data_IF_297366764294
#
_entry.id   IF_297366764294
#
_cell.length_a   1.000
_cell.length_b   1.000
_cell.length_c   1.000
_cell.angle_alpha   90.00
_cell.angle_beta   90.00
_cell.angle_gamma   90.00
#
_symmetry.space_group_name_H-M   'P 1'
#
loop_
_entity.id
_entity.type
_entity.pdbx_description
1 polymer ?
#
# COMPACT_ATOMS: atom_id res chain seq x y z
N UNK A 1 4.61 14.40 -9.44
CA UNK A 1 5.49 14.14 -7.98
C UNK A 1 4.74 15.11 -6.86
N UNK A 2 4.76 14.98 -6.04
CA UNK A 2 3.47 15.63 -4.73
C UNK A 2 4.10 15.23 -3.00
N UNK A 3 3.86 16.07 -2.01
CA UNK A 3 4.20 15.37 -0.90
C UNK A 3 2.85 15.48 -0.09
N UNK A 4 2.88 14.32 0.83
CA UNK A 4 2.25 13.74 1.69
C UNK A 4 3.46 13.22 2.98
N UNK A 5 2.42 13.49 4.41
CA UNK A 5 3.20 13.11 5.18
C UNK A 5 4.37 13.75 4.99
N UNK A 6 5.02 14.45 5.06
CA UNK A 6 6.23 15.04 4.68
C UNK A 6 7.18 14.79 3.74
N UNK A 7 6.79 13.60 2.91
CA UNK A 7 7.24 13.12 2.36
C UNK A 7 7.04 13.25 0.57
N UNK A 8 7.84 12.94 -0.46
CA UNK A 8 7.61 12.85 -2.01
C UNK A 8 7.09 11.77 -2.29
N UNK A 9 6.02 11.66 -3.12
CA UNK A 9 5.11 10.91 -3.21
C UNK A 9 4.68 10.61 -4.88
N UNK A 10 4.43 9.69 -5.49
CA UNK A 10 3.62 9.30 -6.91
C UNK A 10 2.21 9.65 -6.38
N UNK A 11 1.22 9.58 -7.52
CA UNK A 11 0.09 9.75 -7.00
C UNK A 11 -0.61 8.45 -6.63
N UNK A 12 0.34 7.44 -7.55
CA UNK A 12 -0.44 5.48 -7.41
C UNK A 12 -0.05 5.33 -5.53
N UNK A 13 1.06 6.48 -5.17
CA UNK A 13 1.50 6.11 -3.59
C UNK A 13 0.39 6.65 -2.65
N UNK A 14 0.12 7.46 -2.87
CA UNK A 14 -1.25 8.72 -2.05
C UNK A 14 -2.39 7.93 -2.08
N UNK A 15 -3.13 7.22 -3.44
CA UNK A 15 -4.25 6.97 -3.60
C UNK A 15 -3.85 5.23 -2.96
N UNK A 16 -3.07 5.18 -2.21
CA UNK A 16 -3.20 3.72 -1.59
C UNK A 16 -3.44 3.98 0.07
N UNK A 17 -2.68 5.26 0.64
CA UNK A 17 -2.53 5.66 1.97
C UNK A 17 -3.70 5.02 2.76
N UNK A 18 -4.87 5.48 2.39
CA UNK A 18 -5.72 5.10 3.63
C UNK A 18 -6.21 3.67 3.26
N UNK A 19 -6.05 2.68 2.51
CA UNK A 19 -6.26 1.28 2.61
C UNK A 19 -4.93 0.74 2.92
N UNK A 20 -3.53 0.82 2.97
CA UNK A 20 -2.33 0.80 3.75
C UNK A 20 -2.90 0.77 5.38
N UNK A 21 -3.14 2.32 5.29
CA UNK A 21 -3.56 2.96 7.20
C UNK A 21 -4.69 1.59 7.52
N UNK A 22 -6.22 1.60 6.85
CA UNK A 22 -6.70 1.00 7.52
C UNK A 22 -6.64 -0.42 7.56
N UNK A 23 -6.00 -1.67 6.81
CA UNK A 23 -5.41 -2.68 7.03
C UNK A 23 -4.60 -2.89 8.06
N UNK A 24 -3.57 -1.75 8.04
CA UNK A 24 -2.67 -1.88 9.45
C UNK A 24 -3.14 -1.60 10.90
N UNK A 25 -4.18 -0.69 10.67
CA UNK A 25 -4.72 -0.42 12.16
C UNK A 25 -5.54 -1.66 12.26
N UNK A 26 -6.68 -1.94 11.35
CA UNK A 26 -7.29 -3.25 11.56
C UNK A 26 -6.36 -4.43 12.23
N UNK A 27 -5.35 -4.67 11.66
CA UNK A 27 -4.31 -5.57 12.46
C UNK A 27 -3.66 -5.13 13.21
N UNK A 28 -4.28 -4.21 14.11
CA UNK A 28 -3.42 -3.54 15.50
C UNK A 28 -1.73 -3.15 15.17
N UNK A 29 -1.09 -3.65 14.02
CA UNK A 29 0.24 -2.59 13.51
C UNK A 29 0.27 -1.10 13.83
N UNK A 30 -0.21 -0.52 13.51
CA UNK A 30 -0.04 1.15 14.05
C UNK A 30 -1.56 1.67 14.48
N UNK A 31 -1.53 2.58 15.17
CA UNK A 31 -2.32 3.40 15.74
C UNK A 31 -2.94 4.83 14.72
N UNK A 32 -1.73 5.56 14.40
CA UNK A 32 -1.25 6.50 13.72
C UNK A 32 -1.68 5.91 12.40
N UNK A 33 -2.01 7.43 11.27
CA UNK A 33 -1.76 7.20 9.78
C UNK A 33 -0.14 7.34 9.63
N UNK A 34 0.20 6.96 8.12
CA UNK A 34 1.81 6.84 8.01
C UNK A 34 2.26 8.06 8.17
N UNK A 35 1.91 9.30 8.84
CA UNK A 35 2.90 10.23 9.03
C UNK A 35 3.83 9.86 9.92
N UNK A 36 5.30 10.35 10.12
CA UNK A 36 6.37 9.28 10.89
C UNK A 36 7.01 8.78 10.87
N UNK A 37 5.91 7.64 9.94
CA UNK A 37 6.94 6.17 9.72
C UNK A 37 7.54 6.29 8.87
N UNK A 38 7.63 7.19 8.16
CA UNK A 38 8.95 6.37 6.66
C UNK A 38 10.49 7.42 7.06
N UNK A 39 11.41 6.81 6.90
CA UNK A 39 12.87 7.02 6.58
C UNK A 39 13.14 7.63 5.70
N UNK A 40 12.57 7.46 3.75
CA UNK A 40 12.79 7.77 2.62
C UNK A 40 11.63 7.63 2.13
N UNK A 41 10.98 8.55 1.03
CA UNK A 41 10.11 8.72 0.38
C UNK A 41 10.68 8.42 -1.11
N UNK A 42 9.64 8.46 -2.04
CA UNK A 42 10.25 8.78 -3.73
C UNK A 42 11.06 9.97 -3.97
N UNK A 43 11.02 9.70 -5.69
CA UNK A 43 12.39 10.29 -6.05
C UNK A 43 13.13 11.27 -5.19
N UNK A 44 13.59 10.79 -4.49
CA UNK A 44 15.44 10.79 -3.40
C UNK A 44 16.17 9.82 -4.06
N UNK A 45 17.31 11.26 -4.41
CA UNK A 45 18.98 10.93 -4.69
C UNK A 45 19.77 11.21 -3.70
N UNK A 46 19.57 11.06 -2.52
CA UNK A 46 20.07 11.72 -1.06
C UNK A 46 21.32 10.50 -0.35
N UNK A 47 20.55 9.66 -0.89
CA UNK A 47 21.40 8.09 -0.66
C UNK A 47 21.97 7.27 -2.13
N UNK A 48 23.16 7.14 -1.81
CA UNK A 48 23.96 6.82 -3.07
C UNK A 48 23.70 4.89 -2.75
N UNK A 49 23.51 4.67 -1.36
CA UNK A 49 23.37 3.17 -1.92
C UNK A 49 22.20 2.04 -2.03
N UNK A 50 21.24 3.03 -2.52
CA UNK A 50 20.03 2.32 -2.67
C UNK A 50 19.68 2.50 -4.81
N UNK A 51 21.03 1.91 -4.90
CA UNK A 51 20.78 1.71 -6.70
C UNK A 51 20.18 2.82 -7.40
N UNK A 52 19.76 3.44 -7.10
CA UNK A 52 18.69 5.01 -7.79
C UNK A 52 17.54 3.81 -7.64
N UNK A 53 16.86 3.55 -6.82
CA UNK A 53 15.22 2.71 -6.89
C UNK A 53 14.83 3.89 -6.47
N UNK A 54 14.95 4.73 -5.52
CA UNK A 54 14.49 6.16 -5.12
C UNK A 54 14.33 7.05 -5.98
N UNK A 55 14.92 6.90 -7.32
CA UNK A 55 15.19 8.05 -7.90
C UNK A 55 13.31 8.26 -8.82
N UNK A 56 12.66 7.51 -8.57
CA UNK A 56 11.42 7.40 -9.48
C UNK A 56 9.88 7.60 -8.12
N UNK A 57 9.30 7.71 -8.70
CA UNK A 57 7.80 6.99 -7.93
C UNK A 57 7.81 5.71 -7.45
N UNK A 58 6.40 5.36 -6.15
CA UNK A 58 6.34 3.89 -6.46
C UNK A 58 7.60 3.54 -5.08
N UNK A 59 8.15 4.05 -4.81
CA UNK A 59 9.23 3.40 -3.66
C UNK A 59 9.06 4.19 -2.46
N UNK A 60 9.15 3.52 -1.22
CA UNK A 60 9.09 3.97 0.21
C UNK A 60 9.90 2.73 0.79
N UNK A 61 10.83 3.46 2.28
CA UNK A 61 11.73 3.12 3.01
C UNK A 61 10.64 3.26 4.41
N UNK A 62 10.43 1.97 4.97
CA UNK A 62 9.62 2.84 6.25
C UNK A 62 10.35 2.35 7.64
N UNK A 63 10.33 2.88 8.63
CA UNK A 63 10.59 2.55 10.10
C UNK A 63 10.27 1.04 10.38
N UNK A 64 10.79 0.57 11.42
CA UNK A 64 11.13 -0.90 12.35
C UNK A 64 10.05 -1.50 11.96
N UNK A 65 8.72 -0.77 12.90
CA UNK A 65 7.62 -1.16 12.99
C UNK A 65 7.00 -1.50 11.59
N UNK A 66 7.08 -1.23 10.65
CA UNK A 66 6.91 -1.68 9.25
C UNK A 66 7.46 -2.92 8.69
N UNK A 67 8.88 -3.36 8.92
CA UNK A 67 9.76 -4.00 8.94
C UNK A 67 9.20 -5.58 9.80
N UNK A 68 8.59 -5.79 10.22
CA UNK A 68 8.07 -6.99 11.08
C UNK A 68 7.45 -7.93 9.84
N UNK A 69 7.25 -8.95 10.29
CA UNK A 69 6.56 -10.25 9.15
C UNK A 69 4.72 -10.17 8.82
N UNK A 70 4.03 -9.81 10.17
CA UNK A 70 2.66 -9.55 9.64
C UNK A 70 2.71 -7.64 9.32
N UNK A 71 3.41 -6.94 9.38
CA UNK A 71 3.35 -5.88 8.79
C UNK A 71 3.69 -5.91 7.28
N UNK A 72 4.97 -6.62 6.59
CA UNK A 72 5.35 -7.26 5.21
C UNK A 72 3.85 -7.81 5.20
N UNK A 73 3.43 -9.26 5.32
CA UNK A 73 2.16 -9.39 5.05
C UNK A 73 1.30 -8.15 4.21
N UNK A 74 1.11 -7.50 5.23
CA UNK A 74 -0.22 -7.04 5.09
C UNK A 74 0.58 -6.03 3.95
N UNK A 75 1.76 -5.22 4.40
CA UNK A 75 1.99 -4.23 2.98
C UNK A 75 2.12 -4.99 1.35
N UNK A 76 2.25 -6.04 1.37
CA UNK A 76 2.52 -7.34 0.44
C UNK A 76 1.01 -7.58 -0.14
N UNK A 77 0.01 -7.32 0.54
CA UNK A 77 -1.52 -7.40 0.80
C UNK A 77 -2.12 -6.12 -0.22
N UNK A 78 -1.41 -5.67 0.08
CA UNK A 78 -1.52 -3.99 -0.56
C UNK A 78 -0.85 -3.90 -1.87
N UNK A 79 -0.49 -4.53 -1.95
CA UNK A 79 0.34 -4.91 -3.56
C UNK A 79 1.73 -3.93 -3.78
N UNK A 80 2.33 -3.82 -2.69
CA UNK A 80 3.88 -3.39 -2.47
C UNK A 80 4.64 -5.16 -2.42
N UNK A 81 5.99 -4.71 -3.18
CA UNK A 81 7.22 -5.52 -2.99
C UNK A 81 7.33 -5.30 -1.80
N UNK A 82 7.36 -5.59 -0.40
CA UNK A 82 8.13 -4.97 0.47
C UNK A 82 9.49 -6.03 1.40
N UNK A 83 10.06 -5.58 1.77
CA UNK A 83 11.32 -6.64 2.47
C UNK A 83 11.68 -6.10 3.73
N UNK A 84 11.89 -6.56 5.20
CA UNK A 84 12.60 -5.71 5.82
C UNK A 84 14.02 -6.13 5.89
N UNK A 85 14.93 -5.06 6.00
CA UNK A 85 16.50 -5.16 5.95
C UNK A 85 16.87 -4.61 7.20
N UNK A 86 17.45 -5.78 8.25
CA UNK A 86 17.58 -5.93 9.45
C UNK A 86 19.20 -5.51 9.37
N UNK A 87 19.79 -6.22 8.12
CA UNK A 87 21.46 -5.74 7.74
C UNK A 87 21.43 -4.12 7.41
N UNK A 88 20.81 -3.35 7.27
CA UNK A 88 21.10 -2.29 6.89
C UNK A 88 20.67 -1.39 7.37
N UNK A 89 21.34 -0.17 8.18
CA UNK A 89 21.42 0.71 9.37
C UNK A 89 20.65 2.22 8.28
N UNK A 90 19.60 2.90 9.13
CA UNK A 90 18.93 2.23 10.28
C UNK A 90 18.29 0.92 9.67
N UNK A 91 17.90 0.04 10.31
CA UNK A 91 16.90 -1.00 10.10
C UNK A 91 15.43 -0.41 10.09
N UNK A 92 15.42 -0.92 8.16
CA UNK A 92 13.50 -0.45 8.01
C UNK A 92 12.95 -1.28 7.37
N UNK A 93 11.94 -1.13 6.21
CA UNK A 93 11.38 -2.02 5.65
C UNK A 93 11.41 -1.38 4.03
N UNK A 94 12.03 -1.74 3.23
CA UNK A 94 12.47 -1.26 1.43
C UNK A 94 11.22 -2.21 0.65
N UNK A 95 10.37 -0.95 0.09
CA UNK A 95 9.09 -1.26 -0.14
C UNK A 95 8.51 -0.73 -1.48
N UNK A 96 8.30 -1.31 -2.36
CA UNK A 96 7.54 -1.06 -3.63
C UNK A 96 6.83 -1.85 -4.06
N UNK A 97 5.87 0.03 -5.10
CA UNK A 97 4.60 -0.32 -5.41
C UNK A 97 4.44 -1.32 -6.96
N UNK A 98 4.00 -2.20 -6.46
CA UNK A 98 3.91 -3.18 -7.60
C UNK A 98 2.89 -2.92 -8.93
N UNK A 99 3.76 -3.01 -9.83
CA UNK A 99 2.89 -2.07 -11.51
C UNK A 99 2.28 -0.46 -10.96
N UNK A 100 3.62 0.31 -10.04
CA UNK A 100 3.58 1.58 -10.28
C UNK A 100 4.12 2.49 -11.82
N UNK A 101 3.61 3.03 -12.44
CA UNK A 101 4.49 3.33 -13.97
C UNK A 101 5.73 4.34 -13.42
N UNK A 102 4.91 4.86 -12.37
CA UNK A 102 6.31 6.35 -11.97
C UNK A 102 7.84 5.13 -11.39
N UNK A 103 7.43 4.49 -11.44
CA UNK A 103 8.95 3.48 -10.33
C UNK A 103 9.96 3.49 -11.46
N UNK A 104 11.28 3.70 -11.08
CA UNK A 104 12.23 3.82 -11.60
C UNK A 104 12.70 2.56 -12.31
N UNK A 105 13.36 2.07 -13.29
CA UNK A 105 13.46 0.51 -13.91
C UNK A 105 14.46 -0.28 -12.73
N UNK A 106 15.49 0.22 -11.95
CA UNK A 106 15.19 -0.73 -10.94
C UNK A 106 14.80 -0.99 -9.67
N UNK A 107 14.00 0.32 -9.56
CA UNK A 107 12.40 -0.51 -8.79
C UNK A 107 11.53 -1.72 -9.53
N UNK A 108 11.22 -1.34 -10.46
CA UNK A 108 10.23 -2.28 -11.12
C UNK A 108 11.15 -3.84 -11.34
N UNK A 109 12.83 -3.80 -11.86
CA UNK A 109 13.28 -5.12 -11.66
C UNK A 109 13.25 -5.86 -10.58
N UNK A 110 13.22 -5.02 -9.09
CA UNK A 110 12.96 -5.57 -7.86
C UNK A 110 11.62 -6.03 -7.43
N UNK A 111 10.41 -5.15 -8.24
CA UNK A 111 8.93 -6.37 -8.55
C UNK A 111 9.29 -7.27 -9.01
N UNK A 112 9.41 -7.29 -10.26
CA UNK A 112 9.91 -8.49 -11.01
C UNK A 112 10.41 -9.60 -10.45
N UNK A 113 11.70 -9.34 -9.69
CA UNK A 113 12.78 -9.80 -8.71
C UNK A 113 11.65 -11.08 -7.46
N UNK A 114 10.93 -10.06 -7.21
CA UNK A 114 9.72 -10.11 -6.13
C UNK A 114 8.87 -11.37 -6.88
N UNK A 115 8.12 -10.92 -7.63
CA UNK A 115 7.04 -11.83 -8.52
C UNK A 115 7.70 -13.40 -8.74
N UNK A 116 9.51 -13.03 -8.65
CA UNK A 116 9.76 -14.71 -8.88
C UNK A 116 10.13 -15.42 -7.70
N UNK A 117 10.21 -14.66 -6.31
CA UNK A 117 10.12 -15.64 -5.35
C UNK A 117 11.82 -14.95 -4.62
N UNK A 118 12.12 -13.77 -5.22
CA UNK A 118 13.44 -13.26 -4.93
C UNK A 118 13.36 -12.04 -4.08
N UNK A 119 14.51 -11.78 -3.65
CA UNK A 119 14.70 -10.43 -2.69
C UNK A 119 14.83 -9.06 -3.13
N UNK A 120 15.19 -9.16 -4.57
CA UNK A 120 15.25 -8.05 -5.04
C UNK A 120 16.62 -7.34 -4.53
N UNK A 121 17.99 -7.86 -4.02
CA UNK A 121 19.27 -7.26 -3.92
C UNK A 121 19.98 -7.96 -4.84
N UNK A 122 21.46 -7.63 -4.83
CA UNK A 122 22.23 -7.48 -5.87
C UNK A 122 22.72 -9.16 -6.00
N UNK A 123 22.54 -9.85 -4.49
CA UNK A 123 22.88 -11.45 -5.26
C UNK A 123 21.35 -11.61 -5.64
N UNK A 124 20.05 -11.46 -5.70
CA UNK A 124 18.71 -11.72 -6.13
C UNK A 124 18.57 -13.19 -5.35
N UNK A 125 18.76 -13.48 -3.94
CA UNK A 125 18.53 -14.69 -3.25
C UNK A 125 16.93 -14.76 -2.48
N UNK A 126 16.76 -15.78 -2.23
CA UNK A 126 15.40 -16.19 -2.40
C UNK A 126 14.45 -14.89 -0.78
N UNK A 127 13.52 -15.11 -1.59
CA UNK A 127 12.77 -13.81 -0.29
C UNK A 127 12.35 -15.29 0.69
N UNK A 128 12.23 -15.08 1.82
CA UNK A 128 12.06 -16.11 2.86
C UNK A 128 10.95 -15.26 3.61
N UNK A 129 10.27 -13.92 3.34
CA UNK A 129 9.28 -13.14 4.14
C UNK A 129 7.88 -13.90 3.46
N UNK A 130 6.80 -13.77 4.32
CA UNK A 130 5.43 -13.66 4.21
C UNK A 130 5.25 -13.20 2.95
N UNK A 131 4.42 -14.24 2.34
CA UNK A 131 4.01 -14.57 0.84
C UNK A 131 3.10 -14.87 0.30
N UNK A 132 1.96 -13.56 0.72
CA UNK A 132 0.31 -13.61 -0.17
C UNK A 132 0.39 -13.85 -1.77
N UNK A 133 -0.62 -13.89 -2.46
CA UNK A 133 -0.40 -14.04 -3.81
C UNK A 133 -0.21 -12.75 -4.05
N UNK A 134 0.76 -13.15 -5.66
CA UNK A 134 1.09 -11.51 -6.03
C UNK A 134 -0.31 -10.55 -6.66
N UNK A 135 -0.19 -9.66 -6.41
CA UNK A 135 -1.19 -8.36 -6.49
C UNK A 135 -0.34 -6.83 -6.78
N UNK A 136 -0.85 -6.12 -8.04
CA UNK A 136 -0.80 -5.18 -7.95
C UNK A 136 -1.05 -4.52 -6.76
N UNK A 137 -0.92 -2.75 -6.73
CA UNK A 137 -1.27 -1.76 -6.24
C UNK A 137 -2.93 -1.61 -6.38
N UNK A 138 -3.08 -1.26 -8.20
CA UNK A 138 -4.33 -1.66 -8.65
C UNK A 138 -5.23 -2.38 -8.05
N UNK A 139 -4.73 -3.34 -8.17
CA UNK A 139 -5.96 -4.74 -7.99
C UNK A 139 -6.10 -4.50 -6.74
N UNK A 140 -5.13 -4.38 -5.63
CA UNK A 140 -5.37 -4.25 -4.13
C UNK A 140 -6.35 -3.05 -4.15
N UNK A 141 -6.16 -1.69 -4.61
CA UNK A 141 -6.59 -0.62 -4.13
C UNK A 141 -8.62 -1.08 -4.96
N UNK A 142 -8.61 -1.13 -5.58
CA UNK A 142 -10.03 -1.47 -6.53
C UNK A 142 -10.61 -2.58 -5.83
N UNK A 143 -10.38 -3.73 -5.38
CA UNK A 143 -10.76 -4.79 -4.26
C UNK A 143 -11.42 -3.81 -3.18
N UNK A 144 -10.54 -3.19 -2.31
CA UNK A 144 -10.57 -2.73 -1.10
C UNK A 144 -11.91 -1.34 -1.36
N UNK A 145 -11.65 -0.64 -2.26
CA UNK A 145 -12.82 0.00 -2.72
C UNK A 145 -13.83 -0.45 -2.60
N UNK A 146 -14.43 -1.52 -3.42
CA UNK A 146 -15.37 -2.24 -3.45
C UNK A 146 -16.44 -2.95 -2.14
N UNK A 147 -14.92 -3.08 -1.20
CA UNK A 147 -15.37 -4.23 0.13
C UNK A 147 -15.66 -2.43 1.01
N UNK A 148 -15.31 -1.31 1.06
CA UNK A 148 -15.88 0.17 1.50
C UNK A 148 -17.05 0.19 0.86
N UNK A 149 -17.65 -0.04 -0.03
CA UNK A 149 -18.81 0.86 -1.24
C UNK A 149 -19.92 -0.42 -0.59
N UNK A 150 -19.60 -1.46 0.09
CA UNK A 150 -20.52 -2.37 0.37
C UNK A 150 -20.82 -2.61 2.08
N UNK A 151 -19.92 -2.13 2.36
CA UNK A 151 -20.08 -1.61 4.05
C UNK A 151 -20.29 -0.62 4.27
N UNK A 152 -20.83 0.51 3.29
CA UNK A 152 -21.85 1.63 3.68
C UNK A 152 -23.20 1.33 3.94
N UNK A 153 -23.62 2.03 4.84
CA UNK A 153 -25.01 1.66 5.03
C UNK A 153 -25.80 2.29 4.28
N UNK A 154 -26.74 1.02 3.69
CA UNK A 154 -28.05 1.69 2.59
C UNK A 154 -29.01 2.73 3.57
N UNK A 155 -28.45 4.07 2.85
CA UNK A 155 -30.01 4.93 3.77
C UNK A 155 -31.10 3.79 3.41
N UNK A 156 -32.19 3.48 4.42
CA UNK A 156 -33.34 3.38 4.05
C UNK A 156 -34.23 4.23 3.30
N UNK A 157 -34.15 3.55 1.89
CA UNK A 157 -35.39 4.23 1.50
C UNK A 157 -36.69 4.72 1.99
N UNK A 158 -37.05 5.93 2.63
CA UNK A 158 -38.23 6.43 2.70
C UNK A 158 -39.19 5.71 1.52
N UNK A 159 -40.17 4.76 2.15
CA UNK A 159 -40.71 4.18 1.33
C UNK A 159 -42.22 5.31 0.79
N UNK A 160 -42.26 5.21 -0.35
CA UNK A 160 -42.99 6.45 -1.11
C UNK A 160 -44.57 6.09 0.05
N UNK A 161 -45.01 7.31 0.57
CA UNK A 161 -46.11 7.17 1.22
C UNK A 161 -47.61 7.25 0.62
N UNK A 162 -47.54 6.71 -0.93
CA UNK A 162 -48.42 6.79 -2.25
C UNK A 162 -49.47 5.70 -1.69
N UNK A 163 -49.75 5.48 -0.03
CA UNK A 163 -51.30 5.03 0.11
C UNK A 163 -52.29 6.12 0.05
N UNK A 164 -53.06 5.90 -1.43
CA UNK A 164 -53.95 6.96 -2.00
C UNK A 164 -55.10 6.31 -1.19
N UNK A 165 -56.15 6.91 -0.20
CA UNK A 165 -57.20 6.52 0.58
C UNK A 165 -58.71 5.72 -0.04
N UNK A 166 -58.61 4.82 0.29
CA UNK A 166 -60.27 4.52 0.45
C UNK A 166 -61.42 4.95 0.83
N UNK A 167 -62.03 5.43 0.14
CA UNK A 167 -63.47 5.87 0.74
C UNK A 167 -64.54 5.30 0.22
N UNK A 168 -65.30 4.85 1.14
CA UNK A 168 -66.53 4.16 0.41
C UNK A 168 -67.36 5.28 -0.14
N UNK A 169 -68.03 4.62 -1.09
CA UNK A 169 -69.17 5.34 -2.01
C UNK A 169 -70.43 5.59 -1.33
N UNK A 170 -71.36 6.26 -1.24
CA UNK A 170 -72.90 7.02 -0.72
C UNK A 170 -73.45 6.00 -1.90
#
# INVERSE_FOLDING_TARGET
>A
MEYRYGVRCCSCMIATFPMIEDRLRQAGVIKQDLAGLWFQGAYSSAVAQSASTHRGGGVADFRPILATDKATKILRQCGLAAWPRPSMLPFHSHSVWAGCPHAHPSAKAQVTAYRNGRDGLARNGPDNYPRPGYITWQQALKAWTAQQEKAKPVDPIIGDTSRGSLLPAP
#
